data_IF_070978164413
#
_entry.id   IF_070978164413
#
_cell.length_a   1.000
_cell.length_b   1.000
_cell.length_c   1.000
_cell.angle_alpha   90.00
_cell.angle_beta   90.00
_cell.angle_gamma   90.00
#
_symmetry.space_group_name_H-M   'P 1'
#
loop_
_entity.id
_entity.type
_entity.pdbx_description
1 polymer ?
#
# COMPACT_ATOMS: atom_id res chain seq x y z
N UNK A 1 32.79 -14.04 -25.01
CA UNK A 1 31.03 -14.53 -24.85
C UNK A 1 31.30 -15.29 -23.37
N UNK A 2 30.81 -14.21 -22.38
CA UNK A 2 30.67 -14.96 -20.81
C UNK A 2 29.77 -15.79 -20.81
N UNK A 3 29.90 -17.74 -20.74
CA UNK A 3 29.06 -18.36 -20.22
C UNK A 3 28.55 -18.74 -19.40
N UNK A 4 28.77 -17.76 -18.74
CA UNK A 4 27.80 -18.05 -17.27
C UNK A 4 26.40 -18.19 -17.28
N UNK A 5 26.27 -19.78 -16.93
CA UNK A 5 24.87 -20.01 -16.63
C UNK A 5 23.88 -19.05 -15.78
N UNK A 6 22.68 -18.47 -16.03
CA UNK A 6 21.79 -17.79 -15.24
C UNK A 6 21.78 -18.29 -14.13
N UNK A 7 22.06 -17.37 -12.71
CA UNK A 7 21.81 -18.22 -11.60
C UNK A 7 20.40 -18.34 -11.34
N UNK A 8 20.41 -19.63 -10.51
CA UNK A 8 19.07 -20.33 -10.19
C UNK A 8 18.26 -18.96 -9.55
N UNK A 9 17.15 -19.07 -9.69
CA UNK A 9 16.53 -18.37 -8.49
C UNK A 9 16.78 -18.53 -7.64
N UNK A 10 16.48 -16.99 -6.53
CA UNK A 10 16.92 -17.86 -5.19
C UNK A 10 14.91 -18.42 -4.51
N UNK A 11 15.33 -19.71 -3.57
CA UNK A 11 14.08 -20.23 -3.38
C UNK A 11 13.06 -19.68 -2.94
N UNK A 12 11.86 -19.29 -3.06
CA UNK A 12 10.46 -18.21 -2.75
C UNK A 12 10.16 -18.87 -1.58
N UNK A 13 10.39 -17.91 -0.55
CA UNK A 13 9.80 -17.78 0.96
C UNK A 13 8.24 -18.08 1.08
N UNK A 14 8.01 -18.43 2.21
CA UNK A 14 6.43 -18.26 2.70
C UNK A 14 6.21 -16.64 2.97
N UNK A 15 4.90 -16.45 3.12
CA UNK A 15 4.67 -14.95 3.68
C UNK A 15 4.30 -15.69 4.89
N UNK A 16 4.64 -15.05 5.89
CA UNK A 16 4.10 -15.76 7.50
C UNK A 16 2.68 -15.10 7.65
N UNK A 17 2.09 -15.92 8.80
CA UNK A 17 0.63 -15.80 9.02
C UNK A 17 1.25 -15.09 10.28
N UNK A 18 0.64 -13.97 10.88
CA UNK A 18 1.36 -13.61 12.23
C UNK A 18 -0.49 -12.80 12.49
N UNK A 19 -1.05 -13.64 13.93
CA UNK A 19 -1.97 -12.77 14.82
C UNK A 19 -1.22 -12.17 15.94
N UNK A 20 -1.60 -10.88 15.77
CA UNK A 20 -1.36 -9.43 16.47
C UNK A 20 -2.27 -9.15 17.93
N UNK A 21 -3.94 -9.53 17.74
CA UNK A 21 -5.24 -9.73 17.70
C UNK A 21 -5.32 -7.90 18.13
N UNK A 22 -5.49 -7.55 19.71
CA UNK A 22 -5.58 -5.76 19.93
C UNK A 22 -4.03 -5.35 20.15
N UNK A 23 -3.57 -6.18 20.42
CA UNK A 23 -1.29 -5.87 20.68
C UNK A 23 -1.08 -4.58 19.07
N UNK A 24 -2.01 -5.34 17.86
CA UNK A 24 -1.28 -4.06 16.60
C UNK A 24 0.18 -4.15 16.26
N UNK A 25 0.27 -3.21 15.06
CA UNK A 25 1.68 -3.32 14.49
C UNK A 25 2.47 -3.64 15.24
N UNK A 26 2.77 -3.01 16.64
CA UNK A 26 4.02 -3.16 17.50
C UNK A 26 4.13 -4.39 18.08
N UNK A 27 3.02 -5.63 17.77
CA UNK A 27 3.27 -6.91 17.98
C UNK A 27 3.96 -7.42 16.90
N UNK A 28 3.99 -7.45 15.63
CA UNK A 28 4.88 -7.58 14.51
C UNK A 28 6.73 -7.61 14.31
N UNK A 29 6.99 -6.81 15.45
CA UNK A 29 7.84 -5.95 15.06
C UNK A 29 8.48 -7.43 16.72
N UNK A 30 7.90 -7.68 17.72
CA UNK A 30 8.10 -8.49 18.59
C UNK A 30 8.57 -10.14 17.79
N UNK A 31 7.80 -10.61 17.16
CA UNK A 31 7.31 -11.63 16.21
C UNK A 31 8.49 -11.84 15.16
N UNK A 32 9.13 -10.62 14.69
CA UNK A 32 10.13 -10.23 13.70
C UNK A 32 10.50 -9.22 13.53
N UNK A 33 11.48 -9.05 14.20
CA UNK A 33 12.46 -7.72 14.22
C UNK A 33 13.45 -7.70 13.20
N UNK A 34 14.09 -8.89 13.10
CA UNK A 34 14.80 -9.13 11.79
C UNK A 34 14.40 -8.22 10.62
N UNK A 35 12.83 -8.99 10.29
CA UNK A 35 12.75 -8.59 8.97
C UNK A 35 12.61 -6.86 8.77
N UNK A 36 12.30 -6.10 10.14
CA UNK A 36 12.43 -4.50 9.82
C UNK A 36 13.49 -4.08 9.93
N UNK A 37 14.75 -4.91 10.91
CA UNK A 37 16.07 -4.27 10.47
C UNK A 37 16.58 -4.50 9.08
N UNK A 38 16.23 -5.69 8.40
CA UNK A 38 16.49 -5.77 7.17
C UNK A 38 15.88 -4.80 6.25
N UNK A 39 14.66 -4.50 6.12
CA UNK A 39 14.16 -3.35 5.26
C UNK A 39 14.82 -2.13 5.92
N UNK A 40 15.15 -1.69 6.93
CA UNK A 40 15.34 -0.04 7.15
C UNK A 40 16.78 -0.10 6.91
N UNK A 41 18.06 -1.47 6.81
CA UNK A 41 18.69 -1.57 6.55
C UNK A 41 18.97 -0.96 4.51
N UNK A 42 18.03 -1.71 3.94
CA UNK A 42 17.48 -1.87 2.30
C UNK A 42 16.98 -0.29 2.28
N UNK A 43 16.35 0.50 3.18
CA UNK A 43 16.18 1.72 2.88
C UNK A 43 17.34 2.41 2.71
N UNK A 44 17.59 2.74 4.02
CA UNK A 44 18.93 3.25 4.36
C UNK A 44 20.34 3.44 3.02
N UNK A 45 20.36 2.15 2.37
CA UNK A 45 21.29 1.42 1.12
C UNK A 45 20.81 2.76 -0.17
N UNK A 46 19.43 2.39 -0.02
CA UNK A 46 18.41 2.95 -1.17
C UNK A 46 18.28 4.09 -1.30
N UNK A 47 18.03 5.13 -0.05
CA UNK A 47 18.17 6.43 -0.22
C UNK A 47 19.40 7.34 0.58
N UNK A 48 20.64 6.19 0.54
CA UNK A 48 21.79 6.81 1.01
C UNK A 48 21.95 7.33 2.75
N UNK A 49 22.62 7.29 3.36
CA UNK A 49 22.38 7.25 5.23
C UNK A 49 22.42 8.94 5.31
N UNK A 50 22.23 9.74 4.69
CA UNK A 50 22.21 11.21 4.92
C UNK A 50 21.03 11.53 4.67
N UNK A 51 20.49 11.22 3.77
CA UNK A 51 19.19 11.75 3.49
C UNK A 51 18.18 10.54 4.23
N UNK A 52 17.59 9.65 4.70
CA UNK A 52 17.58 8.63 5.51
C UNK A 52 17.12 9.00 7.04
N UNK A 53 18.57 9.96 7.31
CA UNK A 53 18.34 10.36 8.76
C UNK A 53 17.85 11.67 8.88
N UNK A 54 17.94 12.73 7.93
CA UNK A 54 17.59 13.62 7.85
C UNK A 54 15.89 13.44 8.03
N UNK A 55 15.60 12.79 6.43
CA UNK A 55 14.14 12.38 6.42
C UNK A 55 13.48 11.47 7.69
N UNK A 56 13.78 10.79 8.11
CA UNK A 56 13.92 10.08 9.58
C UNK A 56 13.40 11.16 10.98
N UNK A 57 14.40 11.94 10.97
CA UNK A 57 14.28 13.25 11.88
C UNK A 57 13.05 13.99 11.59
N UNK A 58 12.69 15.10 10.38
CA UNK A 58 11.84 15.58 9.62
C UNK A 58 10.44 14.87 10.24
N UNK A 59 10.28 13.81 9.38
CA UNK A 59 9.16 12.73 9.76
C UNK A 59 8.70 12.76 11.33
N UNK A 60 9.64 12.49 12.19
CA UNK A 60 9.65 12.46 14.14
C UNK A 60 8.52 14.13 13.84
N UNK A 61 9.53 15.38 13.05
CA UNK A 61 8.91 15.68 14.47
C UNK A 61 7.86 16.22 13.44
N UNK A 62 6.75 16.24 12.16
CA UNK A 62 5.85 15.91 11.41
C UNK A 62 4.69 15.48 12.06
N UNK A 63 5.07 14.54 12.93
CA UNK A 63 4.16 13.12 13.59
C UNK A 63 4.12 13.70 14.74
N UNK A 64 4.86 14.33 15.44
CA UNK A 64 4.96 14.99 16.63
C UNK A 64 4.10 16.05 17.29
N UNK A 65 4.19 17.04 16.11
CA UNK A 65 2.74 18.24 15.63
C UNK A 65 1.49 17.86 15.13
N UNK A 66 1.69 16.23 14.47
CA UNK A 66 -0.10 15.99 13.97
C UNK A 66 -0.75 15.95 15.02
N UNK A 67 -2.27 15.21 14.61
CA UNK A 67 -3.09 14.94 15.76
C UNK A 67 -3.20 13.39 15.44
N UNK A 68 -2.26 12.91 14.61
CA UNK A 68 -2.04 11.43 14.80
C UNK A 68 -1.76 10.22 15.75
N UNK A 69 -3.16 9.60 15.92
CA UNK A 69 -3.78 8.75 16.91
C UNK A 69 -2.13 7.60 17.26
N UNK A 70 -1.77 7.55 16.24
CA UNK A 70 -1.07 6.41 15.75
C UNK A 70 0.82 6.91 15.95
N UNK A 71 1.14 8.02 17.47
CA UNK A 71 1.95 8.57 17.17
C UNK A 71 2.76 7.73 18.39
N UNK A 72 1.86 7.33 19.76
CA UNK A 72 2.62 6.65 20.43
C UNK A 72 3.22 5.29 19.86
N UNK A 73 2.69 4.72 19.18
CA UNK A 73 2.82 3.05 18.18
C UNK A 73 4.35 3.77 17.25
N UNK A 74 3.97 4.52 16.82
CA UNK A 74 5.17 4.31 15.73
C UNK A 74 6.27 4.77 16.52
N UNK A 75 6.41 5.51 17.75
CA UNK A 75 7.62 5.81 18.77
C UNK A 75 7.89 4.88 19.25
N UNK A 76 7.03 3.91 19.78
CA UNK A 76 7.37 2.50 20.30
C UNK A 76 7.95 1.65 19.28
N UNK A 77 7.55 1.38 18.12
CA UNK A 77 8.41 0.90 17.00
C UNK A 77 9.78 2.06 16.73
N UNK A 78 10.25 2.96 16.75
CA UNK A 78 11.26 2.85 16.83
C UNK A 78 12.12 2.91 17.89
N UNK A 79 11.42 2.68 18.76
CA UNK A 79 11.99 2.13 19.97
C UNK A 79 13.18 0.81 20.10
N UNK A 80 12.04 -0.14 19.49
CA UNK A 80 12.31 -1.53 19.29
C UNK A 80 13.30 -1.54 18.43
N UNK A 81 13.01 -0.60 17.14
CA UNK A 81 14.22 -0.86 15.65
C UNK A 81 15.88 -0.51 16.20
N UNK A 82 15.78 0.90 17.41
CA UNK A 82 16.92 1.22 17.74
C UNK A 82 17.91 1.95 17.04
N UNK A 83 17.63 2.28 15.88
CA UNK A 83 18.32 2.83 14.75
C UNK A 83 17.26 3.85 13.73
N UNK A 84 17.54 5.10 13.31
CA UNK A 84 17.16 6.01 12.50
C UNK A 84 16.05 4.93 11.53
N UNK A 85 14.64 5.33 10.95
CA UNK A 85 14.19 4.98 10.05
C UNK A 85 12.56 4.99 10.15
N UNK A 86 12.00 4.02 11.10
CA UNK A 86 10.62 4.21 11.67
C UNK A 86 9.73 5.18 11.30
N UNK A 87 10.16 6.49 11.63
CA UNK A 87 9.22 7.45 11.13
C UNK A 87 9.47 7.92 9.70
N UNK A 88 10.46 7.49 9.28
CA UNK A 88 10.65 7.60 7.81
C UNK A 88 9.66 6.47 6.71
N UNK A 89 9.91 5.27 7.09
CA UNK A 89 9.27 4.32 6.37
C UNK A 89 7.53 4.64 7.08
N UNK A 90 7.62 4.93 7.85
CA UNK A 90 6.00 4.88 8.07
C UNK A 90 5.29 6.30 7.55
N UNK A 91 5.87 7.27 7.30
CA UNK A 91 5.40 8.42 6.74
C UNK A 91 6.13 8.98 5.48
N UNK A 92 6.59 8.65 4.80
CA UNK A 92 7.10 8.62 3.59
C UNK A 92 6.02 7.84 2.62
N UNK A 93 5.98 8.16 1.47
CA UNK A 93 4.84 7.52 0.52
C UNK A 93 5.59 7.65 -1.11
N UNK A 94 6.29 6.45 -1.54
CA UNK A 94 7.44 7.16 -2.59
C UNK A 94 6.93 5.59 -3.75
N UNK A 95 5.83 4.77 -3.48
CA UNK A 95 5.25 3.80 -3.99
C UNK A 95 4.16 3.68 -5.65
N UNK A 96 4.31 3.56 -6.45
CA UNK A 96 3.27 3.00 -7.50
C UNK A 96 2.43 2.07 -7.36
N UNK A 97 1.40 2.11 -7.64
CA UNK A 97 0.10 0.77 -8.02
C UNK A 97 -0.91 0.67 -9.07
N UNK A 98 -0.74 0.04 -8.98
CA UNK A 98 -2.25 -0.17 -9.48
C UNK A 98 -4.07 -1.47 -9.16
N UNK A 99 -4.83 -0.89 -9.21
CA UNK A 99 -6.25 -1.57 -8.39
C UNK A 99 -7.02 -1.66 -9.68
N UNK A 100 -7.89 -2.21 -9.12
CA UNK A 100 -8.94 -2.68 -9.96
C UNK A 100 -10.02 -3.25 -9.19
N UNK A 101 -11.55 -2.70 -8.69
CA UNK A 101 -12.63 -3.25 -8.18
C UNK A 101 -13.65 -3.75 -9.01
N UNK A 102 -14.82 -5.01 -8.73
CA UNK A 102 -15.32 -5.29 -10.00
C UNK A 102 -15.88 -6.54 -9.25
N UNK A 103 -16.84 -7.31 -9.86
CA UNK A 103 -17.66 -8.85 -9.59
C UNK A 103 -16.80 -9.33 -9.87
N UNK A 104 -16.78 -10.34 -8.61
CA UNK A 104 -15.84 -11.72 -8.42
C UNK A 104 -16.26 -13.04 -10.04
N UNK A 105 -15.54 -13.42 -10.44
CA UNK A 105 -15.95 -14.39 -11.44
C UNK A 105 -15.71 -15.72 -11.10
N UNK A 106 -15.69 -16.11 -9.59
CA UNK A 106 -14.98 -17.16 -9.20
C UNK A 106 -16.17 -17.45 -7.92
N UNK A 107 -17.20 -16.25 -7.82
CA UNK A 107 -18.31 -16.37 -6.50
C UNK A 107 -19.32 -14.90 -6.09
N UNK A 108 -19.78 -15.13 -5.80
CA UNK A 108 -20.22 -13.76 -4.84
C UNK A 108 -19.54 -12.64 -4.70
N UNK A 109 -19.82 -11.39 -4.57
CA UNK A 109 -19.31 -10.19 -3.78
C UNK A 109 -18.74 -9.75 -4.99
N UNK A 110 -18.21 -8.06 -4.62
CA UNK A 110 -17.04 -7.62 -5.21
C UNK A 110 -15.59 -7.77 -4.98
N UNK A 111 -14.67 -7.69 -5.11
CA UNK A 111 -13.42 -8.22 -5.24
C UNK A 111 -12.35 -7.31 -6.03
N UNK A 112 -11.52 -7.31 -5.02
CA UNK A 112 -10.23 -6.15 -4.97
C UNK A 112 -9.10 -6.93 -5.73
N UNK A 113 -8.19 -6.17 -6.86
CA UNK A 113 -7.47 -6.69 -7.52
C UNK A 113 -6.06 -5.78 -7.21
N UNK A 114 -5.03 -5.55 -6.91
CA UNK A 114 -4.07 -4.77 -6.45
C UNK A 114 -2.18 -5.27 -6.65
N UNK A 115 -1.84 -4.48 -7.20
CA UNK A 115 -0.08 -4.62 -7.40
C UNK A 115 0.29 -3.15 -6.73
N UNK A 116 0.88 -3.95 -5.71
CA UNK A 116 2.55 -2.51 -5.08
C UNK A 116 3.47 -2.18 -5.97
N UNK A 117 4.08 -1.44 -6.20
CA UNK A 117 5.40 -1.49 -6.70
C UNK A 117 6.44 -0.25 -6.26
N UNK A 118 7.20 -0.37 -5.68
CA UNK A 118 8.28 0.34 -5.00
C UNK A 118 9.63 0.08 -5.47
N UNK A 119 10.10 0.81 -5.51
CA UNK A 119 11.71 0.60 -5.86
C UNK A 119 12.96 0.09 -5.11
N UNK A 120 12.02 0.37 -3.76
CA UNK A 120 12.80 -0.36 -1.89
C UNK A 120 12.99 -2.23 -2.40
N UNK A 121 14.22 -2.44 -2.70
CA UNK A 121 14.17 -3.90 -2.53
C UNK A 121 14.27 -4.82 -1.20
N UNK A 122 14.03 -5.96 -1.60
CA UNK A 122 13.25 -6.49 0.00
C UNK A 122 12.05 -7.14 0.60
N UNK A 123 11.08 -5.58 0.18
CA UNK A 123 9.51 -5.43 0.37
C UNK A 123 8.84 -6.85 0.07
N UNK A 124 9.29 -7.40 -1.21
CA UNK A 124 8.04 -8.01 -1.64
C UNK A 124 8.45 -9.60 -0.75
N UNK A 125 9.90 -9.88 -0.42
CA UNK A 125 10.05 -11.19 0.57
C UNK A 125 9.72 -10.86 1.44
N UNK A 126 9.84 -9.78 2.07
CA UNK A 126 9.54 -9.61 3.59
C UNK A 126 8.12 -9.24 4.25
N UNK A 127 7.42 -9.17 3.09
CA UNK A 127 5.87 -9.24 3.10
C UNK A 127 5.86 -9.88 4.28
N UNK A 128 4.49 -9.60 4.92
CA UNK A 128 3.79 -10.52 6.48
C UNK A 128 2.37 -10.34 6.15
N UNK A 129 1.63 -11.37 6.40
CA UNK A 129 0.07 -11.40 6.70
C UNK A 129 -0.24 -10.93 7.80
N UNK A 130 -1.05 -10.01 8.29
CA UNK A 130 -1.01 -9.57 10.09
C UNK A 130 -2.62 -9.68 10.05
N UNK A 131 -2.89 -10.93 11.30
CA UNK A 131 -4.47 -10.62 11.46
C UNK A 131 -4.53 -9.57 12.82
N UNK A 132 -5.09 -8.63 13.06
CA UNK A 132 -5.56 -7.58 13.76
C UNK A 132 -7.46 -7.81 14.31
N UNK A 133 -8.15 -7.57 15.39
CA UNK A 133 -8.49 -6.76 15.61
C UNK A 133 -8.84 -5.20 16.29
N UNK A 134 -9.83 -4.69 15.80
CA UNK A 134 -10.18 -3.52 16.03
C UNK A 134 -11.22 -3.26 16.95
N UNK A 135 -11.87 -2.06 17.07
CA UNK A 135 -13.39 -2.19 17.62
C UNK A 135 -14.48 -3.01 16.60
N UNK A 136 -14.53 -2.30 15.14
CA UNK A 136 -15.50 -3.19 14.11
C UNK A 136 -15.18 -4.41 13.76
N UNK A 137 -13.82 -5.28 14.62
CA UNK A 137 -13.86 -6.43 14.34
C UNK A 137 -12.38 -6.97 13.68
N UNK A 138 -12.67 -7.95 13.69
CA UNK A 138 -11.07 -8.47 12.55
C UNK A 138 -11.01 -8.12 11.59
N UNK A 139 -9.69 -8.51 11.04
CA UNK A 139 -9.04 -7.66 9.68
C UNK A 139 -7.88 -7.98 9.24
N UNK A 140 -7.35 -8.27 8.05
CA UNK A 140 -5.77 -8.77 7.85
C UNK A 140 -5.22 -7.33 6.89
N UNK A 141 -4.02 -7.20 7.23
CA UNK A 141 -2.90 -6.16 6.94
C UNK A 141 -1.80 -7.17 5.99
N UNK A 142 -2.34 -7.21 4.95
CA UNK A 142 -1.44 -7.00 3.75
C UNK A 142 -0.26 -6.29 3.97
N UNK A 143 1.70 -6.29 5.07
CA UNK A 143 2.44 -5.63 5.81
C UNK A 143 3.50 -5.92 5.64
N UNK A 144 4.56 -4.89 6.57
CA UNK A 144 5.95 -5.02 7.41
C UNK A 144 5.95 -4.93 8.43
N UNK A 145 6.79 -5.95 9.14
CA UNK A 145 7.13 -5.46 10.69
C UNK A 145 7.74 -3.99 10.74
N UNK A 146 7.07 -3.26 11.88
CA UNK A 146 7.18 -2.01 11.70
C UNK A 146 6.50 -0.75 10.99
N UNK A 147 5.63 -1.33 10.24
CA UNK A 147 4.63 -1.06 9.05
C UNK A 147 3.36 -0.29 10.16
N UNK A 148 2.86 0.80 10.51
CA UNK A 148 1.91 1.12 11.38
C UNK A 148 0.53 1.05 10.58
N UNK A 149 0.85 1.87 9.51
CA UNK A 149 -0.17 2.05 8.44
C UNK A 149 -1.22 1.25 7.86
N UNK A 150 -2.00 1.52 7.08
CA UNK A 150 -2.90 0.09 6.05
C UNK A 150 -2.35 0.39 4.66
N UNK A 151 -1.62 -0.16 3.79
CA UNK A 151 -1.79 -0.07 2.12
C UNK A 151 -2.19 -0.73 1.79
N UNK A 152 -2.89 -2.50 1.90
CA UNK A 152 -3.65 -3.20 1.41
C UNK A 152 -4.06 -3.78 2.85
N UNK A 153 -5.51 -4.35 2.63
CA UNK A 153 -6.34 -4.97 4.14
C UNK A 153 -7.87 -5.37 3.55
N UNK A 154 -8.20 -6.59 4.58
CA UNK A 154 -9.58 -7.20 4.16
C UNK A 154 -9.80 -7.30 5.38
N UNK A 155 -10.95 -6.96 5.76
CA UNK A 155 -11.97 -7.33 6.63
C UNK A 155 -13.07 -8.26 6.40
N UNK A 156 -12.61 -9.70 6.53
CA UNK A 156 -13.70 -10.85 6.54
C UNK A 156 -15.28 -10.41 6.88
N UNK A 157 -16.35 -10.13 5.87
CA UNK A 157 -17.44 -10.21 6.45
C UNK A 157 -17.88 -8.61 6.11
N UNK A 158 -17.01 -7.84 5.95
CA UNK A 158 -17.08 -6.35 5.46
C UNK A 158 -16.78 -5.17 4.85
N UNK A 159 -15.09 -5.35 3.88
CA UNK A 159 -14.82 -4.80 2.95
C UNK A 159 -13.10 -5.06 3.02
N UNK A 160 -12.84 -4.62 1.40
CA UNK A 160 -11.45 -4.82 1.38
C UNK A 160 -10.84 -3.47 0.78
N UNK A 161 -9.89 -3.12 0.99
CA UNK A 161 -9.20 -1.47 0.40
C UNK A 161 -7.85 -1.52 0.29
N UNK A 162 -7.56 -0.68 -0.33
CA UNK A 162 -6.13 -0.21 -1.36
C UNK A 162 -5.88 0.54 -1.45
N UNK A 163 -4.79 1.15 -1.27
CA UNK A 163 -4.35 2.75 -1.08
C UNK A 163 -3.17 2.87 -2.35
N UNK A 164 -3.71 3.91 -3.49
CA UNK A 164 -2.83 4.48 -5.00
C UNK A 164 -2.12 5.75 -4.24
N UNK A 165 -1.02 6.35 -4.73
CA UNK A 165 -0.71 7.53 -5.08
C UNK A 165 -1.19 8.17 -6.08
N UNK A 166 -1.09 9.65 -6.50
CA UNK A 166 -1.76 10.61 -7.65
C UNK A 166 -0.03 10.86 -7.86
N UNK A 167 -0.09 11.45 -9.31
CA UNK A 167 0.86 12.10 -9.17
C UNK A 167 1.68 13.36 -8.68
N UNK A 168 2.52 13.76 -8.27
CA UNK A 168 3.36 15.05 -7.51
C UNK A 168 2.91 15.81 -8.32
N UNK A 169 2.15 16.85 -7.51
CA UNK A 169 2.02 18.22 -8.09
C UNK A 169 2.75 18.96 -9.01
N UNK A 170 2.33 19.40 -9.81
CA UNK A 170 3.09 20.30 -10.66
C UNK A 170 2.83 21.55 -10.33
N UNK A 171 4.51 22.11 -10.17
CA UNK A 171 4.28 23.59 -9.39
C UNK A 171 5.52 24.05 -10.23
N UNK A 172 6.05 23.36 -11.03
CA UNK A 172 7.71 23.66 -12.25
C UNK A 172 7.79 22.89 -13.21
N UNK A 173 8.55 23.03 -14.10
CA UNK A 173 9.21 21.86 -14.77
C UNK A 173 9.59 20.94 -14.68
N UNK A 174 10.37 20.66 -13.02
CA UNK A 174 11.62 20.07 -11.92
C UNK A 174 11.03 18.94 -11.09
N UNK A 175 10.83 18.07 -11.62
CA UNK A 175 9.79 16.36 -10.61
C UNK A 175 10.83 16.80 -9.18
N UNK A 176 12.07 16.94 -9.29
CA UNK A 176 12.69 17.00 -8.19
C UNK A 176 12.61 18.19 -6.89
N UNK A 177 12.52 19.49 -7.92
CA UNK A 177 12.37 20.59 -7.50
C UNK A 177 10.55 20.46 -6.34
N UNK A 178 9.63 20.03 -7.74
CA UNK A 178 8.40 19.77 -7.18
C UNK A 178 8.26 18.82 -6.01
N UNK A 179 9.29 18.16 -6.02
CA UNK A 179 8.77 17.23 -4.94
C UNK A 179 9.47 17.55 -3.65
N UNK A 180 10.47 18.28 -3.56
CA UNK A 180 11.23 19.90 -2.09
C UNK A 180 9.65 20.49 -2.39
N UNK A 181 9.01 20.92 -3.17
CA UNK A 181 8.28 22.31 -3.04
C UNK A 181 7.03 22.08 -2.51
N UNK A 182 6.29 20.41 -2.64
CA UNK A 182 5.45 20.05 -2.22
C UNK A 182 5.29 19.69 -0.61
N UNK A 183 6.58 19.40 0.00
CA UNK A 183 6.41 19.10 1.40
C UNK A 183 6.41 20.23 2.58
N UNK A 184 6.86 21.31 2.26
CA UNK A 184 6.29 22.02 3.20
C UNK A 184 5.08 22.69 3.80
N UNK A 185 4.03 22.18 2.39
CA UNK A 185 2.32 22.18 3.12
C UNK A 185 2.30 20.51 4.22
N UNK A 186 2.91 19.40 3.13
CA UNK A 186 2.71 18.35 4.29
C UNK A 186 3.23 18.42 5.68
N UNK A 187 4.30 19.33 6.21
CA UNK A 187 4.92 18.91 7.52
C UNK A 187 3.86 20.21 8.43
N UNK A 188 3.13 21.20 7.82
CA UNK A 188 1.91 21.85 8.62
C UNK A 188 1.31 21.19 8.32
N UNK A 189 0.19 20.19 7.81
CA UNK A 189 -0.79 19.83 8.09
C UNK A 189 -0.84 19.17 9.35
N UNK A 190 -1.43 19.00 9.89
CA UNK A 190 -2.11 18.49 11.28
C UNK A 190 -3.13 17.06 10.85
N UNK A 191 -3.65 17.10 9.61
CA UNK A 191 -4.43 15.96 9.41
C UNK A 191 -3.86 14.53 8.93
N UNK A 192 -4.44 13.81 9.07
CA UNK A 192 -4.14 12.10 8.81
C UNK A 192 -3.28 12.03 7.42
N UNK A 193 -2.39 10.98 7.78
CA UNK A 193 -1.23 10.37 6.31
C UNK A 193 -2.31 9.31 6.01
N UNK A 194 -2.62 9.15 4.75
CA UNK A 194 -3.76 8.44 4.36
C UNK A 194 -3.67 6.91 4.42
N UNK A 195 -2.61 6.66 4.33
CA UNK A 195 -2.17 4.71 5.16
C UNK A 195 -2.92 5.14 6.78
N UNK A 196 -2.78 5.99 7.60
CA UNK A 196 -3.09 5.83 8.49
C UNK A 196 -4.90 6.16 8.72
N UNK A 197 -5.15 7.28 7.55
CA UNK A 197 -6.69 6.84 7.56
C UNK A 197 -7.76 5.58 7.44
N UNK A 198 -6.47 4.82 6.43
CA UNK A 198 -6.82 3.28 5.59
C UNK A 198 -6.79 2.58 7.26
N UNK A 199 -5.91 2.53 7.90
CA UNK A 199 -5.82 1.85 9.36
C UNK A 199 -7.11 2.15 10.04
N UNK A 200 -7.67 3.57 10.16
CA UNK A 200 -8.82 3.75 11.10
C UNK A 200 -10.29 3.28 10.61
N UNK A 201 -10.01 3.15 9.18
CA UNK A 201 -11.21 2.43 8.49
C UNK A 201 -11.24 1.40 8.60
N UNK A 202 -10.29 0.40 8.89
CA UNK A 202 -9.90 -1.34 9.16
C UNK A 202 -10.49 -1.35 10.59
N UNK A 203 -9.95 -0.11 11.63
CA UNK A 203 -10.46 -0.57 13.05
C UNK A 203 -11.61 -0.12 13.05
N UNK A 204 -12.44 1.28 12.89
CA UNK A 204 -13.38 1.97 13.16
C UNK A 204 -15.11 1.62 12.09
N UNK A 205 -14.67 0.98 11.12
CA UNK A 205 -15.59 1.00 10.17
C UNK A 205 -16.49 -0.67 10.21
N UNK A 206 -17.85 -0.19 10.24
CA UNK A 206 -18.32 -2.05 10.48
C UNK A 206 -18.85 -2.36 9.18
N UNK A 207 -19.19 -1.12 8.09
CA UNK A 207 -20.05 -1.67 6.69
C UNK A 207 -19.62 -1.02 5.73
N UNK A 208 -19.26 -1.48 4.19
CA UNK A 208 -18.83 -0.87 3.23
C UNK A 208 -19.31 0.82 3.43
N UNK A 209 -20.00 0.85 3.79
CA UNK A 209 -20.89 2.66 3.33
C UNK A 209 -20.40 3.12 4.84
N UNK A 210 -19.66 2.62 5.75
CA UNK A 210 -19.28 3.49 7.06
C UNK A 210 -17.56 4.15 6.25
N UNK A 211 -16.73 2.72 6.17
CA UNK A 211 -15.55 2.89 5.17
C UNK A 211 -15.76 3.98 3.88
N UNK A 212 -16.56 3.72 3.23
CA UNK A 212 -16.76 4.62 1.96
C UNK A 212 -16.64 6.27 2.58
N UNK A 213 -17.71 6.34 3.65
CA UNK A 213 -17.89 7.77 4.01
C UNK A 213 -16.38 8.52 4.66
N UNK A 214 -16.17 7.57 5.78
CA UNK A 214 -14.42 7.98 6.30
C UNK A 214 -14.07 8.65 5.54
N UNK A 215 -13.64 7.69 4.16
CA UNK A 215 -12.22 7.69 3.14
C UNK A 215 -12.76 9.22 2.46
N UNK A 216 -14.48 9.29 2.37
CA UNK A 216 -14.55 10.64 1.74
C UNK A 216 -14.64 11.93 2.70
N UNK A 217 -14.45 11.94 3.58
CA UNK A 217 -15.07 13.40 4.64
C UNK A 217 -13.92 13.25 5.27
N UNK A 218 -13.10 12.32 5.17
CA UNK A 218 -12.20 12.87 6.64
C UNK A 218 -11.08 13.79 6.14
N UNK A 219 -10.52 14.63 6.31
CA UNK A 219 -9.37 15.33 6.22
C UNK A 219 -8.42 14.70 5.78
N UNK A 220 -7.46 15.22 4.76
CA UNK A 220 -5.95 14.03 4.30
C UNK A 220 -4.85 15.39 4.77
N UNK A 221 -3.32 15.00 4.72
CA UNK A 221 -2.64 15.50 4.58
C UNK A 221 -1.81 15.83 3.22
N UNK A 222 -1.95 15.01 2.36
CA UNK A 222 -1.58 14.42 0.93
C UNK A 222 -2.52 13.89 0.36
N UNK A 223 -3.08 13.75 -0.87
CA UNK A 223 -3.92 13.44 -1.58
C UNK A 223 -3.25 11.63 -2.32
N UNK A 224 -4.70 11.20 -1.97
CA UNK A 224 -4.32 9.64 -2.01
C UNK A 224 -5.46 8.76 -3.48
N UNK A 225 -5.58 7.66 -3.83
CA UNK A 225 -6.58 7.07 -4.49
C UNK A 225 -6.76 6.25 -3.30
N UNK A 226 -8.44 5.59 -3.07
CA UNK A 226 -8.72 4.44 -2.89
C UNK A 226 -9.54 3.94 -3.43
N UNK A 227 -9.06 2.67 -3.36
CA UNK A 227 -9.82 1.33 -3.82
C UNK A 227 -10.82 0.44 -3.11
N UNK A 228 -11.64 0.67 -3.01
CA UNK A 228 -12.46 -0.19 -1.75
C UNK A 228 -13.77 -1.03 -2.30
N UNK A 229 -14.04 -2.68 -1.99
CA UNK A 229 -14.67 -3.10 -2.14
C UNK A 229 -15.47 -3.89 -1.21
N UNK A 230 -16.82 -3.91 -1.18
CA UNK A 230 -17.91 -4.15 -0.33
C UNK A 230 -18.30 -5.95 0.04
N UNK A 231 -18.59 -6.34 -0.01
CA UNK A 231 -19.40 -7.77 0.47
C UNK A 231 -20.83 -7.95 -0.50
N UNK A 232 -21.29 -6.77 -1.12
CA UNK A 232 -22.54 -6.92 -1.92
C UNK A 232 -22.23 -6.82 -3.32
N UNK A 233 -22.88 -7.44 -4.39
CA UNK A 233 -22.51 -7.07 -5.60
C UNK A 233 -22.83 -5.94 -6.02
N UNK A 234 -21.73 -5.18 -7.13
CA UNK A 234 -22.35 -3.54 -6.87
C UNK A 234 -21.32 -3.15 -5.73
N UNK A 235 -21.15 -3.76 -4.28
CA UNK A 235 -20.47 -2.36 -3.87
C UNK A 235 -18.61 -2.58 -3.68
N UNK A 236 -18.51 -1.49 -4.49
CA UNK A 236 -17.68 -1.24 -5.29
C UNK A 236 -17.05 -0.01 -5.46
N UNK A 237 -15.83 0.79 -5.37
CA UNK A 237 -15.76 1.90 -5.61
C UNK A 237 -13.81 2.19 -5.87
N UNK A 238 -13.77 3.26 -6.43
CA UNK A 238 -12.50 4.14 -6.92
C UNK A 238 -12.37 5.41 -6.07
N UNK A 239 -12.21 5.83 -4.89
CA UNK A 239 -11.69 7.30 -4.55
C UNK A 239 -10.77 7.91 -4.98
N UNK A 240 -11.30 9.27 -5.71
CA UNK A 240 -9.62 10.00 -5.63
C UNK A 240 -10.38 10.78 -4.80
N UNK A 241 -9.01 11.14 -4.19
CA UNK A 241 -8.95 12.18 -3.12
C UNK A 241 -7.90 13.58 -2.85
N UNK A 242 -8.37 14.77 -3.01
CA UNK A 242 -7.39 15.74 -3.07
C UNK A 242 -7.28 15.62 -1.01
N UNK A 243 -6.52 16.85 -0.52
CA UNK A 243 -6.87 16.81 1.01
C UNK A 243 -8.51 16.93 1.32
N UNK A 244 -9.02 17.73 0.54
CA UNK A 244 -10.43 18.07 1.06
C UNK A 244 -11.89 17.36 0.19
N UNK A 245 -11.68 17.39 -1.20
CA UNK A 245 -12.54 16.73 -1.91
C UNK A 245 -12.45 15.20 -2.36
N UNK A 246 -13.63 14.59 -2.61
CA UNK A 246 -13.64 13.40 -3.07
C UNK A 246 -14.08 13.27 -4.84
N UNK A 247 -13.65 12.49 -5.63
CA UNK A 247 -14.71 12.17 -6.57
C UNK A 247 -14.32 10.47 -6.34
N UNK A 248 -15.21 9.87 -6.93
CA UNK A 248 -15.89 8.65 -6.51
C UNK A 248 -16.48 8.20 -8.02
N UNK A 249 -15.85 7.09 -8.41
CA UNK A 249 -16.37 6.15 -9.22
C UNK A 249 -16.94 4.99 -8.97
N UNK A 250 -18.20 4.66 -9.21
CA UNK A 250 -18.61 2.92 -8.61
C UNK A 250 -17.74 1.71 -9.89
N UNK A 251 -18.10 0.92 -8.97
CA UNK A 251 -17.79 -0.51 -9.47
C UNK A 251 -18.18 -1.22 -10.99
N UNK A 252 -18.29 -1.74 -11.96
CA UNK A 252 -16.19 -2.24 -11.73
C UNK A 252 -15.22 -0.67 -12.19
N UNK A 253 -14.98 -0.79 -11.39
CA UNK A 253 -13.83 0.80 -11.27
C UNK A 253 -12.08 0.54 -11.40
N UNK A 254 -11.07 0.76 -11.98
CA UNK A 254 -9.69 1.34 -12.06
C UNK A 254 -9.28 1.93 -11.65
N UNK A 255 -7.64 1.95 -11.26
CA UNK A 255 -6.72 2.90 -10.39
C UNK A 255 -5.69 2.87 -11.00
N UNK A 256 -4.57 3.91 -11.26
CA UNK A 256 -2.85 3.24 -11.42
C UNK A 256 -2.26 4.78 -10.82
N UNK A 257 -1.55 5.40 -11.35
CA UNK A 257 -1.41 6.49 -10.49
C UNK A 257 -1.62 7.69 -11.18
N UNK A 258 -2.37 8.13 -11.95
CA UNK A 258 -3.17 9.51 -12.78
C UNK A 258 -4.45 9.88 -12.26
N UNK A 259 -4.78 11.01 -12.13
CA UNK A 259 -6.28 11.21 -12.41
C UNK A 259 -7.27 10.82 -13.50
N UNK A 260 -8.39 10.40 -13.21
CA UNK A 260 -9.00 9.78 -13.90
C UNK A 260 -10.10 10.86 -14.17
N UNK A 261 -11.03 11.74 -12.94
CA UNK A 261 -12.05 12.62 -12.74
C UNK A 261 -11.32 13.88 -12.92
N UNK A 262 -9.89 13.73 -13.69
CA UNK A 262 -9.54 15.26 -13.81
C UNK A 262 -9.13 16.56 -13.11
N UNK A 263 -8.51 15.71 -12.01
CA UNK A 263 -7.84 16.01 -10.72
C UNK A 263 -6.24 17.08 -10.18
N UNK A 264 -6.48 17.39 -11.75
CA UNK A 264 -5.12 18.38 -12.05
C UNK A 264 -4.11 17.23 -13.09
N UNK A 265 -2.64 18.21 -13.21
CA UNK A 265 -1.89 17.66 -14.05
C UNK A 265 -0.73 17.60 -13.13
N UNK A 266 0.06 16.10 -13.04
CA UNK A 266 1.11 16.11 -12.27
C UNK A 266 2.39 15.61 -12.75
N UNK A 267 3.61 15.12 -12.31
CA UNK A 267 4.67 14.78 -12.66
C UNK A 267 3.83 12.98 -12.61
N UNK A 268 4.16 12.37 -13.64
CA UNK A 268 3.88 10.69 -13.55
C UNK A 268 4.66 9.91 -12.28
N UNK A 269 3.59 9.10 -11.58
CA UNK A 269 4.46 8.17 -10.22
C UNK A 269 4.81 6.91 -11.34
N UNK A 270 5.95 6.26 -11.22
CA UNK A 270 6.16 4.93 -12.15
C UNK A 270 6.14 5.08 -13.38
N UNK A 271 6.40 3.50 -13.90
CA UNK A 271 6.74 3.73 -15.47
C UNK A 271 4.91 3.36 -15.74
N UNK A 272 4.38 4.06 -17.05
CA UNK A 272 2.86 4.00 -17.70
C UNK A 272 1.88 3.47 -17.28
N UNK A 273 1.49 4.38 -16.32
CA UNK A 273 0.65 4.58 -15.46
C UNK A 273 -0.48 4.24 -16.04
N UNK A 274 -0.54 4.64 -17.64
CA UNK A 274 -1.89 4.39 -18.52
C UNK A 274 -2.47 3.03 -18.93
N UNK A 275 -1.21 2.64 -19.05
CA UNK A 275 -0.76 1.03 -19.95
C UNK A 275 -1.45 0.42 -18.64
N UNK A 276 -1.11 0.41 -17.57
CA UNK A 276 -1.37 -0.42 -16.47
C UNK A 276 -2.86 0.01 -15.60
N UNK A 277 -3.32 0.70 -15.85
CA UNK A 277 -5.05 1.42 -15.86
C UNK A 277 -5.55 0.52 -16.76
N UNK A 278 -5.51 0.86 -18.13
CA UNK A 278 -6.05 0.07 -18.91
C UNK A 278 -6.23 -1.24 -19.36
N UNK A 279 -4.79 -2.06 -18.88
CA UNK A 279 -5.01 -3.52 -18.74
C UNK A 279 -5.78 -3.73 -17.53
N UNK A 280 -5.65 -3.14 -15.99
CA UNK A 280 -6.71 -3.52 -15.08
C UNK A 280 -8.23 -3.23 -15.20
N UNK A 281 -8.44 -2.43 -16.24
CA UNK A 281 -9.76 -1.98 -16.17
C UNK A 281 -9.92 -2.97 -17.52
N UNK A 282 -9.52 -4.34 -17.91
CA UNK A 282 -9.91 -4.93 -19.02
C UNK A 282 -9.88 -6.42 -18.11
N UNK A 283 -8.94 -6.59 -16.55
CA UNK A 283 -9.03 -7.97 -15.68
C UNK A 283 -10.13 -7.45 -14.79
N UNK A 284 -10.37 -6.31 -14.11
CA UNK A 284 -10.99 -6.45 -12.92
C UNK A 284 -12.13 -7.32 -12.08
N UNK A 285 -12.76 -7.10 -13.96
CA UNK A 285 -14.17 -8.13 -13.32
C UNK A 285 -14.17 -9.78 -14.00
N UNK A 286 -12.68 -9.92 -14.79
CA UNK A 286 -12.49 -11.65 -15.26
C UNK A 286 -11.24 -12.00 -14.80
N UNK A 287 -10.17 -11.46 -14.34
CA UNK A 287 -9.06 -12.14 -13.63
C UNK A 287 -9.00 -13.09 -13.29
N UNK A 288 -8.36 -14.27 -13.54
CA UNK A 288 -8.61 -15.56 -12.45
C UNK A 288 -8.16 -15.63 -11.22
N UNK A 289 -8.41 -15.84 -9.90
CA UNK A 289 -7.89 -15.90 -8.33
C UNK A 289 -6.25 -16.09 -8.55
N UNK A 290 -5.65 -16.56 -9.51
CA UNK A 290 -4.18 -16.61 -9.26
C UNK A 290 -3.76 -15.51 -9.69
N UNK A 291 -2.58 -15.75 -10.39
CA UNK A 291 -1.67 -14.12 -10.53
C UNK A 291 -1.03 -14.27 -11.61
N UNK A 292 -1.24 -15.29 -12.55
CA UNK A 292 -1.33 -15.16 -13.82
C UNK A 292 -1.69 -13.58 -14.32
N UNK A 293 -2.59 -12.56 -13.92
CA UNK A 293 -2.67 -11.74 -14.70
C UNK A 293 -2.17 -10.57 -14.24
N UNK A 294 -1.08 -10.95 -13.16
CA UNK A 294 -0.13 -10.23 -13.13
C UNK A 294 1.59 -10.42 -14.30
N UNK A 295 1.21 -9.44 -15.41
CA UNK A 295 2.17 -9.19 -16.16
C UNK A 295 2.52 -8.09 -16.97
N UNK A 296 3.24 -7.39 -17.86
CA UNK A 296 3.54 -6.08 -18.45
C UNK A 296 1.79 -5.54 -19.13
N UNK A 297 1.79 -4.83 -19.12
CA UNK A 297 2.75 -3.69 -18.33
C UNK A 297 2.30 -3.63 -16.40
N UNK A 298 1.72 -4.01 -16.08
CA UNK A 298 1.61 -4.11 -14.38
C UNK A 298 2.69 -4.78 -13.73
N UNK A 299 3.21 -5.98 -14.25
CA UNK A 299 4.03 -6.51 -13.53
C UNK A 299 5.56 -5.45 -14.31
N UNK A 300 6.05 -4.88 -13.36
CA UNK A 300 7.14 -4.22 -14.11
C UNK A 300 8.31 -4.21 -12.82
N UNK A 301 9.88 -3.67 -13.42
CA UNK A 301 10.72 -3.77 -12.33
C UNK A 301 10.85 -3.37 -10.65
N UNK A 302 9.80 -2.79 -10.38
CA UNK A 302 9.13 -2.07 -9.06
C UNK A 302 7.92 -2.76 -8.67
N UNK A 303 7.58 -4.05 -9.08
CA UNK A 303 6.56 -4.19 -8.66
C UNK A 303 6.76 -5.39 -7.28
N UNK A 304 6.33 -5.23 -6.38
CA UNK A 304 6.60 -5.78 -4.76
C UNK A 304 5.80 -6.92 -4.71
N UNK A 305 4.36 -6.27 -4.61
CA UNK A 305 3.25 -7.28 -4.15
C UNK A 305 2.26 -7.65 -5.17
N UNK A 306 1.87 -8.95 -5.48
CA UNK A 306 0.43 -9.06 -6.17
C UNK A 306 -0.91 -8.96 -5.04
N UNK A 307 -1.93 -8.93 -4.65
CA UNK A 307 -2.71 -9.33 -3.95
C UNK A 307 -4.47 -8.94 -4.99
N UNK A 308 -5.02 -10.33 -4.01
CA UNK A 308 -6.35 -10.27 -4.65
C UNK A 308 -7.31 -10.58 -3.33
N UNK A 309 -8.51 -9.63 -2.79
CA UNK A 309 -9.23 -9.97 -1.80
C UNK A 309 -10.62 -10.16 -2.49
N UNK A 310 -11.81 -10.50 -1.12
CA UNK A 310 -12.77 -10.79 -1.74
C UNK A 310 -13.42 -10.92 0.12
N UNK A 311 -13.65 -9.96 0.35
CA UNK A 311 -14.31 -9.62 1.97
C UNK A 311 -15.51 -10.78 2.00
N UNK A 312 -16.55 -10.73 1.08
CA UNK A 312 -17.58 -11.69 1.11
C UNK A 312 -17.18 -13.32 1.66
N UNK A 313 -16.43 -13.57 0.32
CA UNK A 313 -15.32 -14.77 0.86
C UNK A 313 -14.51 -14.93 1.68
N UNK A 314 -14.26 -13.94 2.58
CA UNK A 314 -12.93 -13.93 3.36
C UNK A 314 -12.06 -14.20 2.77
N UNK A 315 -11.21 -14.17 1.77
CA UNK A 315 -10.68 -14.64 1.00
C UNK A 315 -9.50 -13.55 0.93
N UNK A 316 -8.32 -14.09 0.96
CA UNK A 316 -7.25 -13.05 0.50
C UNK A 316 -6.00 -14.15 -0.08
N UNK A 317 -5.54 -13.55 -1.38
CA UNK A 317 -4.07 -14.11 -1.72
C UNK A 317 -3.68 -13.33 -1.87
N UNK A 318 -2.44 -13.25 -1.10
CA UNK A 318 -0.73 -12.46 -1.50
C UNK A 318 0.73 -13.01 -2.20
N UNK A 319 1.15 -12.35 -3.22
CA UNK A 319 1.86 -13.08 -3.99
C UNK A 319 2.92 -11.66 -3.79
N UNK A 320 4.50 -11.75 -3.01
CA UNK A 320 5.48 -11.57 -2.98
C UNK A 320 6.43 -11.41 -4.23
N UNK A 321 7.30 -10.12 -4.96
CA UNK A 321 7.96 -10.14 -6.05
C UNK A 321 9.13 -9.15 -5.94
N UNK A 322 10.46 -9.69 -6.48
CA UNK A 322 11.40 -9.03 -6.23
C UNK A 322 12.23 -8.89 -7.84
N UNK A 323 13.01 -7.98 -8.02
CA UNK A 323 13.78 -7.32 -8.90
C UNK A 323 14.78 -8.33 -9.54
N UNK A 324 15.19 -8.62 -10.23
CA UNK A 324 16.44 -9.49 -10.76
C UNK A 324 16.78 -9.36 -12.27
N UNK A 325 17.78 -8.86 -12.30
CA UNK A 325 18.43 -8.44 -13.74
C UNK A 325 17.46 -6.88 -14.66
N UNK A 326 16.83 -6.39 -13.87
CA UNK A 326 15.78 -5.53 -14.48
C UNK A 326 14.00 -5.95 -14.48
N UNK A 327 13.93 -6.96 -13.94
CA UNK A 327 13.12 -7.64 -14.54
C UNK A 327 12.41 -8.19 -12.79
N UNK A 328 10.73 -8.20 -12.82
CA UNK A 328 10.40 -8.59 -11.34
C UNK A 328 10.33 -10.31 -11.46
N UNK A 329 10.23 -10.78 -10.34
CA UNK A 329 10.00 -12.61 -10.69
C UNK A 329 9.33 -12.95 -9.10
N UNK A 330 8.41 -13.92 -8.76
CA UNK A 330 7.99 -14.38 -7.86
C UNK A 330 9.12 -14.58 -6.34
N UNK A 331 8.89 -13.66 -5.54
CA UNK A 331 10.18 -14.12 -4.35
C UNK A 331 9.53 -14.84 -3.14
N UNK A 332 8.40 -15.09 -3.09
CA UNK A 332 7.29 -15.60 -2.03
C UNK A 332 6.52 -16.87 -2.72
N UNK A 333 6.20 -17.68 -2.42
CA UNK A 333 5.32 -18.89 -2.54
C UNK A 333 3.93 -17.79 -2.31
N UNK A 334 2.84 -18.48 -3.17
CA UNK A 334 1.45 -17.18 -2.85
C UNK A 334 0.64 -17.89 -1.23
N UNK A 335 0.43 -16.39 -0.69
CA UNK A 335 -0.11 -17.10 0.52
C UNK A 335 -2.07 -16.90 0.16
N UNK A 336 -2.42 -17.58 1.06
CA UNK A 336 -3.59 -17.96 1.34
C UNK A 336 -4.58 -18.25 2.42
N UNK A 337 -5.37 -16.84 2.33
CA UNK A 337 -6.83 -17.36 3.66
C UNK A 337 -8.17 -17.96 3.23
#
# INVERSE_FOLDING_TARGET
>A
MDNRLPKPDPPTRAIPRLDTGRAGPVALIGADLARFQDIAASAEDYYGWTAFRIGDRLSRRWLEKSDNPYRAEIAEVAERLGRPGAYLLNLSYEWTCTAGVGPDPEGAGTRLLRTLDWPLPGLGRDVVAAGHEGPAGSWWNVTWPGFVGVATAMAPGRFAAAINQPPIRRLTPSCWLDWVLNRPPVWRSRALPPVHLLRRVFDEARTYTDAKGMLCETTLAIPAFFTLAGIEDGEGCVIERGERLAHVQGAPASIANHWIAGGGTGHPRGGDSEGRWRMMEELRDRAPGDFSWVRPPILNPTTRLAIVANAARGTLSVQGFEAHGGKASPATAVFRL
#
